data_IF_162511355232
#
_entry.id   IF_162511355232
#
_cell.length_a   1.000
_cell.length_b   1.000
_cell.length_c   1.000
_cell.angle_alpha   90.00
_cell.angle_beta   90.00
_cell.angle_gamma   90.00
#
_symmetry.space_group_name_H-M   'P 1'
#
loop_
_entity.id
_entity.type
_entity.pdbx_description
1 polymer ?
#
# COMPACT_ATOMS: atom_id res chain seq x y z
N UNK A 1 12.09 -11.51 17.36
CA UNK A 1 11.18 -12.11 16.22
C UNK A 1 9.70 -11.49 15.66
N UNK A 2 8.71 -12.51 16.40
CA UNK A 2 7.59 -12.78 16.04
C UNK A 2 7.06 -11.51 16.16
N UNK A 3 7.22 -11.01 17.58
CA UNK A 3 6.66 -9.30 17.56
C UNK A 3 6.72 -8.48 16.08
N UNK A 4 8.19 -8.22 15.85
CA UNK A 4 8.42 -7.31 14.86
C UNK A 4 8.30 -8.03 13.53
N UNK A 5 7.87 -9.03 13.00
CA UNK A 5 6.74 -9.33 11.79
C UNK A 5 6.17 -9.15 12.06
N UNK A 6 4.89 -9.10 13.18
CA UNK A 6 3.52 -9.09 13.52
C UNK A 6 3.40 -7.21 12.92
N UNK A 7 3.90 -6.14 13.43
CA UNK A 7 4.66 -5.26 13.41
C UNK A 7 4.59 -4.95 11.86
N UNK A 8 4.99 -5.53 10.97
CA UNK A 8 5.15 -5.21 10.11
C UNK A 8 3.75 -5.79 8.64
N UNK A 9 3.57 -7.00 9.36
CA UNK A 9 2.39 -7.42 8.70
C UNK A 9 0.69 -6.24 9.19
N UNK A 10 0.49 -6.00 10.66
CA UNK A 10 -0.25 -4.62 10.20
C UNK A 10 0.19 -3.75 9.65
N UNK A 11 1.11 -3.30 8.66
CA UNK A 11 1.32 -2.64 7.85
C UNK A 11 1.14 -2.65 6.51
N UNK A 12 1.03 -4.17 6.34
CA UNK A 12 0.89 -4.29 5.12
C UNK A 12 -0.72 -4.52 5.10
N UNK A 13 -1.27 -4.94 6.22
CA UNK A 13 -2.76 -5.11 6.55
C UNK A 13 -3.58 -3.85 6.43
N UNK A 14 -3.25 -2.78 6.46
CA UNK A 14 -3.17 -1.44 6.55
C UNK A 14 -3.19 -0.85 5.17
N UNK A 15 -1.99 -1.40 4.26
CA UNK A 15 -1.85 -0.76 2.76
C UNK A 15 -3.05 -2.02 2.04
N UNK A 16 -3.20 -3.13 2.15
CA UNK A 16 -4.40 -4.04 1.79
C UNK A 16 -5.69 -3.12 1.96
N UNK A 17 -6.34 -2.62 2.85
CA UNK A 17 -7.47 -2.29 3.03
C UNK A 17 -7.47 -1.26 2.32
N UNK A 18 -6.94 0.01 2.45
CA UNK A 18 -6.44 1.29 1.48
C UNK A 18 -6.49 0.82 -0.12
N UNK A 19 -5.76 -0.15 -0.19
CA UNK A 19 -6.13 -0.78 -1.97
C UNK A 19 -7.16 -0.77 -2.49
N UNK A 20 -7.76 -2.13 -1.97
CA UNK A 20 -8.64 -2.39 -2.08
C UNK A 20 -9.98 -2.06 -1.96
N UNK A 21 -10.48 -1.51 -0.53
CA UNK A 21 -11.59 -0.80 -0.47
C UNK A 21 -12.38 -0.23 -1.18
N UNK A 22 -11.14 0.63 -2.31
CA UNK A 22 -11.92 1.36 -2.83
C UNK A 22 -12.63 1.19 -4.04
N UNK A 23 -12.16 -0.14 -4.38
CA UNK A 23 -12.90 -1.06 -5.58
C UNK A 23 -14.73 -1.34 -4.80
N UNK A 24 -14.29 -1.51 -3.66
CA UNK A 24 -16.03 -1.72 -3.19
C UNK A 24 -17.03 -1.06 -2.67
N UNK A 25 -15.94 0.62 -2.44
CA UNK A 25 -17.11 1.79 -2.31
C UNK A 25 -16.86 2.90 -3.42
N UNK A 26 -16.48 2.58 -4.57
CA UNK A 26 -16.55 2.84 -5.57
C UNK A 26 -17.64 3.91 -5.86
N UNK A 27 -18.80 3.42 -6.48
CA UNK A 27 -20.37 3.81 -6.13
C UNK A 27 -20.75 4.62 -5.30
N UNK A 28 -20.04 4.41 -4.31
CA UNK A 28 -20.74 5.12 -2.96
C UNK A 28 -19.81 6.94 -3.56
N UNK A 29 -18.71 6.66 -3.51
CA UNK A 29 -17.66 7.95 -3.75
C UNK A 29 -18.24 8.91 -5.02
N UNK A 30 -18.45 7.96 -6.16
CA UNK A 30 -18.87 8.69 -7.14
C UNK A 30 -20.05 8.99 -7.09
N UNK A 31 -21.21 9.09 -6.39
CA UNK A 31 -22.67 9.13 -5.88
C UNK A 31 -22.54 10.34 -5.18
N UNK A 32 -21.81 10.57 -3.88
CA UNK A 32 -21.66 11.47 -2.63
C UNK A 32 -20.53 12.96 -3.85
N UNK A 33 -19.69 12.43 -4.83
CA UNK A 33 -19.16 13.81 -5.67
C UNK A 33 -19.89 13.54 -6.54
N UNK A 34 -20.71 13.12 -6.82
CA UNK A 34 -21.92 14.11 -7.76
C UNK A 34 -21.20 13.57 -9.17
N UNK A 35 -19.95 12.39 -9.48
CA UNK A 35 -19.48 12.27 -10.86
C UNK A 35 -19.83 10.34 -10.93
N UNK A 36 -19.54 10.42 -12.29
CA UNK A 36 -19.71 9.07 -12.83
C UNK A 36 -18.72 7.93 -12.41
N UNK A 37 -18.95 7.15 -12.44
CA UNK A 37 -18.33 5.48 -12.37
C UNK A 37 -16.98 5.46 -12.97
N UNK A 38 -16.72 5.59 -13.96
CA UNK A 38 -15.34 5.75 -14.88
C UNK A 38 -14.49 6.72 -14.00
N UNK A 39 -15.71 8.03 -14.12
CA UNK A 39 -14.73 9.31 -13.65
C UNK A 39 -13.80 9.28 -12.41
N UNK A 40 -15.01 8.54 -11.15
CA UNK A 40 -14.31 7.54 -10.62
C UNK A 40 -12.92 6.83 -9.93
N UNK A 41 -13.37 5.88 -11.22
CA UNK A 41 -11.97 5.16 -11.14
C UNK A 41 -10.65 5.94 -11.65
N UNK A 42 -10.45 6.97 -11.66
CA UNK A 42 -9.08 7.78 -11.82
C UNK A 42 -8.61 7.74 -10.46
N UNK A 43 -9.24 7.80 -9.36
CA UNK A 43 -9.08 7.45 -7.74
C UNK A 43 -7.98 5.80 -7.82
N UNK A 44 -8.34 5.17 -8.62
CA UNK A 44 -7.70 4.00 -9.06
C UNK A 44 -6.51 4.32 -9.24
N UNK A 45 -6.15 4.62 -10.62
CA UNK A 45 -5.09 5.36 -11.46
C UNK A 45 -4.35 5.84 -10.97
N UNK A 46 -4.63 6.87 -9.56
CA UNK A 46 -3.96 7.90 -9.19
C UNK A 46 -3.22 7.05 -8.02
N UNK A 47 -4.05 6.34 -7.72
CA UNK A 47 -3.37 5.36 -6.72
C UNK A 47 -1.94 4.49 -7.62
N UNK A 48 -2.32 3.90 -8.45
CA UNK A 48 -1.21 2.77 -9.18
C UNK A 48 0.21 3.40 -9.72
N UNK A 49 -0.25 5.24 -10.27
CA UNK A 49 0.64 6.00 -10.51
C UNK A 49 1.39 6.36 -9.31
N UNK A 50 0.64 6.87 -7.92
CA UNK A 50 1.34 6.95 -6.86
C UNK A 50 2.28 5.43 -6.37
N UNK A 51 1.68 4.17 -6.30
CA UNK A 51 2.78 3.36 -6.13
C UNK A 51 4.09 3.51 -7.28
N UNK A 52 3.93 3.58 -8.26
CA UNK A 52 5.38 3.23 -9.61
C UNK A 52 5.96 4.75 -9.88
N UNK A 53 5.54 5.99 -8.72
CA UNK A 53 6.45 6.75 -8.38
C UNK A 53 7.28 6.77 -7.16
N UNK A 54 6.52 6.19 -6.50
CA UNK A 54 6.81 6.01 -5.26
C UNK A 54 8.03 5.10 -4.57
N UNK A 55 8.22 3.56 -5.40
CA UNK A 55 9.06 2.95 -5.53
C UNK A 55 10.13 3.35 -5.70
N UNK A 56 11.06 4.24 -7.02
CA UNK A 56 12.02 4.59 -7.62
C UNK A 56 12.36 5.64 -6.51
N UNK A 57 11.53 6.48 -5.74
CA UNK A 57 12.02 7.37 -4.85
C UNK A 57 12.89 7.50 -3.80
N UNK A 58 12.25 6.14 -3.35
CA UNK A 58 12.27 5.47 -2.12
C UNK A 58 13.67 4.62 -1.70
N UNK A 59 14.08 4.25 -3.18
CA UNK A 59 15.94 3.55 -3.54
C UNK A 59 16.40 4.64 -2.84
N UNK A 60 16.43 5.75 -3.04
CA UNK A 60 17.52 6.93 -2.65
C UNK A 60 17.18 7.25 -1.40
N UNK A 61 16.54 6.47 -0.58
CA UNK A 61 16.63 6.85 0.82
C UNK A 61 16.68 5.72 1.75
N UNK A 62 17.36 4.76 1.03
CA UNK A 62 17.77 3.30 1.46
C UNK A 62 19.05 3.41 2.50
N UNK A 63 20.46 4.52 2.81
CA UNK A 63 21.08 4.76 3.24
C UNK A 63 20.86 4.62 4.67
N UNK A 64 19.57 5.59 5.46
CA UNK A 64 19.00 5.60 5.90
C UNK A 64 18.44 4.75 6.90
N UNK A 65 18.49 4.51 8.35
CA UNK A 65 18.32 3.29 9.22
C UNK A 65 16.79 2.93 8.81
N UNK A 66 16.39 1.42 8.48
CA UNK A 66 15.63 1.00 7.43
C UNK A 66 14.43 1.03 8.18
N UNK A 67 14.29 1.07 10.03
CA UNK A 67 13.49 1.36 10.77
C UNK A 67 13.00 2.89 10.74
N UNK A 68 13.56 4.15 11.01
CA UNK A 68 13.15 5.01 10.22
C UNK A 68 12.50 5.17 9.05
N UNK A 69 13.23 4.99 8.07
CA UNK A 69 11.89 4.62 6.33
C UNK A 69 10.97 4.01 6.59
N UNK A 70 10.63 2.98 7.76
CA UNK A 70 9.13 2.22 7.98
C UNK A 70 8.19 3.57 8.43
N UNK A 71 9.27 4.09 9.52
CA UNK A 71 8.09 5.22 10.42
C UNK A 71 7.83 6.19 9.23
N UNK A 72 8.60 6.92 8.53
CA UNK A 72 8.40 7.70 7.53
C UNK A 72 7.33 7.29 6.13
N UNK A 73 7.02 6.06 6.04
CA UNK A 73 6.57 5.17 5.14
C UNK A 73 5.06 5.68 5.54
N UNK A 74 4.61 4.97 6.86
CA UNK A 74 3.44 4.59 8.19
C UNK A 74 3.00 5.89 8.02
N UNK A 75 3.50 7.26 8.29
CA UNK A 75 3.28 8.59 8.57
C UNK A 75 2.70 8.80 7.05
N UNK A 76 3.51 8.92 5.68
CA UNK A 76 2.49 9.49 4.77
C UNK A 76 1.26 8.21 4.20
N UNK A 77 1.50 6.93 4.60
CA UNK A 77 0.26 6.73 4.65
C UNK A 77 -0.74 6.96 5.57
N UNK A 78 -0.74 7.42 6.71
CA UNK A 78 -1.46 7.81 7.58
C UNK A 78 -2.56 9.45 6.98
N UNK A 79 -1.27 10.14 6.38
CA UNK A 79 -1.39 11.60 6.32
C UNK A 79 -2.51 11.42 5.39
N UNK A 80 -2.26 10.71 4.12
CA UNK A 80 -2.93 10.57 3.07
C UNK A 80 -4.27 9.96 3.06
N UNK A 81 -4.07 8.97 3.82
CA UNK A 81 -5.54 8.24 4.12
C UNK A 81 -6.63 9.43 4.93
N UNK A 82 -6.13 10.59 6.08
CA UNK A 82 -7.07 11.46 6.39
C UNK A 82 -7.24 12.22 5.76
N UNK A 83 -6.50 12.74 5.13
CA UNK A 83 -6.62 13.79 3.88
C UNK A 83 -7.86 13.10 2.88
N UNK A 84 -7.39 11.74 2.36
CA UNK A 84 -9.51 11.42 1.78
C UNK A 84 -9.90 11.20 2.40
N UNK A 85 -10.30 10.90 3.82
CA UNK A 85 -11.62 10.73 4.68
C UNK A 85 -12.35 12.59 4.81
N UNK A 86 -11.35 13.53 4.72
CA UNK A 86 -11.35 14.95 4.86
C UNK A 86 -11.40 15.65 3.64
N UNK A 87 -11.89 14.66 2.26
CA UNK A 87 -11.07 15.39 0.89
C UNK A 87 -13.07 16.09 0.62
N UNK A 88 -12.81 17.51 0.72
CA UNK A 88 -14.49 18.11 -0.09
C UNK A 88 -14.71 18.26 -1.04
N UNK A 89 -14.12 17.50 -1.99
CA UNK A 89 -13.76 17.55 -3.70
C UNK A 89 -12.80 16.27 -4.30
N UNK A 90 -13.46 16.30 -5.97
CA UNK A 90 -12.31 15.30 -6.32
C UNK A 90 -10.93 15.32 -6.31
N UNK A 91 -10.98 16.84 -6.67
CA UNK A 91 -9.07 16.99 -7.00
C UNK A 91 -8.23 16.54 -5.84
N UNK A 92 -9.11 17.26 -4.10
CA UNK A 92 -8.27 16.86 -3.27
C UNK A 92 -8.09 15.51 -2.65
N UNK A 93 -9.22 14.62 -3.06
CA UNK A 93 -9.34 13.26 -2.67
C UNK A 93 -8.09 12.79 -3.92
N UNK A 94 -8.49 12.85 -5.28
CA UNK A 94 -7.44 12.27 -6.29
C UNK A 94 -5.55 12.17 -5.88
N UNK A 95 -5.29 13.90 -5.07
CA UNK A 95 -4.20 13.95 -5.05
C UNK A 95 -4.04 13.77 -3.52
N UNK A 96 -4.63 13.08 -2.36
CA UNK A 96 -4.24 12.02 -1.46
C UNK A 96 -4.45 10.92 -1.73
N UNK A 97 -5.32 10.39 -3.06
CA UNK A 97 -4.73 9.49 -3.04
C UNK A 97 -3.63 8.72 -3.98
N UNK A 98 -3.40 9.67 -4.63
CA UNK A 98 -1.72 9.48 -5.15
C UNK A 98 -0.40 9.63 -3.72
N UNK A 99 -0.75 10.97 -3.02
CA UNK A 99 0.36 10.98 -1.90
C UNK A 99 0.00 9.86 -1.06
N UNK A 100 -1.18 9.25 -0.62
CA UNK A 100 -1.30 7.83 0.12
C UNK A 100 -0.63 6.70 -0.14
N UNK A 101 0.04 6.73 -1.56
CA UNK A 101 0.58 4.95 -2.73
C UNK A 101 1.70 5.23 -2.58
N UNK A 102 2.81 6.68 -2.67
CA UNK A 102 4.14 6.76 -2.74
C UNK A 102 4.72 5.81 -1.53
N UNK A 103 4.28 5.63 -0.17
CA UNK A 103 4.66 4.27 0.84
C UNK A 103 4.66 2.91 -0.07
N UNK A 104 3.65 2.88 -0.78
CA UNK A 104 3.30 1.34 -0.87
C UNK A 104 4.55 0.64 -1.17
N UNK A 105 5.02 0.56 -2.56
CA UNK A 105 5.96 -0.23 -2.99
C UNK A 105 7.29 -0.20 -2.20
N UNK A 106 7.70 0.71 -1.37
CA UNK A 106 8.78 0.93 -0.74
C UNK A 106 8.78 0.58 0.68
N UNK A 107 7.40 0.19 1.08
CA UNK A 107 7.21 -0.56 2.42
C UNK A 107 7.32 -2.02 2.20
N UNK A 108 6.43 -2.29 1.03
CA UNK A 108 6.83 -3.88 0.69
C UNK A 108 8.74 -4.27 0.85
N UNK A 109 9.33 -3.44 -0.09
CA UNK A 109 10.88 -3.42 -0.04
C UNK A 109 11.30 -3.29 1.01
N UNK A 110 11.30 -2.28 2.09
CA UNK A 110 12.23 -2.39 3.20
C UNK A 110 11.29 -3.28 4.31
N UNK A 111 10.45 -3.81 3.86
CA UNK A 111 9.58 -4.31 4.93
C UNK A 111 9.89 -5.81 4.80
N UNK A 112 10.76 -6.39 3.83
CA UNK A 112 10.95 -7.40 3.13
C UNK A 112 12.24 -8.12 3.71
N UNK A 113 13.52 -6.43 3.66
CA UNK A 113 14.88 -6.91 3.75
C UNK A 113 14.86 -6.70 5.33
N UNK A 114 13.85 -5.67 5.79
CA UNK A 114 13.84 -5.99 8.00
C UNK A 114 13.50 -7.55 8.39
N UNK A 115 12.32 -7.95 7.41
CA UNK A 115 11.59 -8.94 7.81
C UNK A 115 13.05 -9.99 7.52
N UNK A 116 13.34 -10.62 6.87
CA UNK A 116 14.70 -11.00 6.33
C UNK A 116 15.82 -10.83 7.61
N UNK A 117 16.02 -9.64 7.63
CA UNK A 117 17.26 -9.15 8.29
C UNK A 117 17.01 -10.04 9.57
N UNK A 118 15.36 -9.74 10.35
CA UNK A 118 15.12 -10.06 11.77
C UNK A 118 14.30 -11.98 11.74
N UNK A 119 14.65 -12.58 10.53
CA UNK A 119 14.49 -14.00 10.66
C UNK A 119 15.88 -14.72 11.45
N UNK A 120 15.59 -15.77 12.04
CA UNK A 120 16.06 -17.03 12.25
C UNK A 120 16.77 -17.24 11.04
N UNK A 121 17.83 -17.68 11.08
CA UNK A 121 18.91 -18.23 9.67
C UNK A 121 18.59 -19.43 8.75
N UNK A 122 18.26 -19.26 7.76
CA UNK A 122 17.11 -20.10 7.10
C UNK A 122 15.57 -19.62 6.59
N UNK A 123 15.05 -18.64 7.49
CA UNK A 123 14.08 -18.31 7.42
C UNK A 123 13.69 -17.28 7.29
N UNK A 124 14.49 -16.82 6.00
CA UNK A 124 13.94 -15.04 5.54
C UNK A 124 12.65 -15.49 4.78
N UNK A 125 12.43 -16.08 4.06
CA UNK A 125 11.21 -16.54 2.98
C UNK A 125 10.39 -16.52 3.77
N UNK A 126 9.98 -17.49 4.88
CA UNK A 126 8.89 -17.73 5.87
C UNK A 126 8.35 -16.15 6.97
N UNK A 127 9.76 -15.22 6.96
CA UNK A 127 9.38 -14.37 7.24
C UNK A 127 9.21 -12.91 6.54
N UNK A 128 9.19 -12.96 5.72
CA UNK A 128 8.22 -12.49 4.49
C UNK A 128 7.18 -13.26 4.23
N UNK A 129 6.77 -14.02 4.40
CA UNK A 129 5.48 -14.52 3.92
C UNK A 129 4.85 -13.89 5.25
N UNK A 130 4.93 -14.24 5.82
CA UNK A 130 4.06 -13.25 8.02
C UNK A 130 4.31 -12.32 7.06
N UNK A 131 4.75 -11.31 6.67
CA UNK A 131 4.38 -9.64 6.74
C UNK A 131 3.44 -9.71 5.39
N UNK A 132 3.67 -10.31 4.65
CA UNK A 132 2.74 -10.58 3.14
C UNK A 132 1.16 -10.82 3.78
N UNK A 133 1.06 -11.91 4.81
CA UNK A 133 -0.14 -12.21 4.86
C UNK A 133 -1.31 -11.06 5.45
N UNK A 134 -0.56 -10.42 5.98
CA UNK A 134 -1.61 -8.54 6.39
C UNK A 134 -2.15 -8.46 5.28
N UNK A 135 -1.77 -8.51 4.17
CA UNK A 135 -2.75 -8.34 2.92
C UNK A 135 -3.67 -9.39 2.85
N UNK A 136 -3.10 -10.56 2.60
CA UNK A 136 -4.05 -11.54 2.37
C UNK A 136 -5.03 -11.45 3.86
N UNK A 137 -4.64 -10.72 4.75
CA UNK A 137 -6.16 -10.75 5.44
C UNK A 137 -6.88 -9.67 5.37
N UNK A 138 -6.09 -8.62 4.86
CA UNK A 138 -6.84 -7.34 4.64
C UNK A 138 -7.96 -7.48 3.09
N UNK A 139 -7.77 -7.96 2.46
CA UNK A 139 -8.76 -8.84 0.76
C UNK A 139 -9.82 -9.64 1.57
N UNK A 140 -9.49 -10.44 2.82
CA UNK A 140 -10.65 -11.58 3.28
C UNK A 140 -11.36 -10.92 4.66
N UNK A 141 -10.90 -10.04 4.83
CA UNK A 141 -11.44 -9.47 6.35
C UNK A 141 -12.05 -8.00 5.99
N UNK A 142 -11.02 -7.11 5.37
CA UNK A 142 -10.52 -5.86 6.06
C UNK A 142 -11.08 -5.27 4.60
N UNK A 143 -11.64 -5.67 3.31
CA UNK A 143 -12.44 -4.96 2.10
C UNK A 143 -14.00 -5.02 2.62
N UNK A 144 -14.60 -6.27 2.67
CA UNK A 144 -15.66 -6.43 3.00
C UNK A 144 -15.98 -5.58 4.07
N UNK A 145 -15.46 -5.22 5.26
CA UNK A 145 -16.06 -4.64 6.94
C UNK A 145 -15.62 -3.12 6.17
N UNK A 146 -14.58 -2.94 5.31
CA UNK A 146 -14.41 -1.41 4.99
C UNK A 146 -15.70 -0.94 3.83
N UNK A 147 -16.39 -1.95 3.70
CA UNK A 147 -17.46 -1.57 2.31
C UNK A 147 -18.59 -1.54 3.14
N UNK A 148 -19.10 -2.44 4.23
CA UNK A 148 -19.94 -2.32 4.95
C UNK A 148 -20.33 -1.28 5.69
N UNK A 149 -18.87 -0.47 6.36
CA UNK A 149 -18.95 0.47 6.47
C UNK A 149 -18.89 1.81 6.14
N UNK A 150 -18.63 1.79 4.71
CA UNK A 150 -19.31 2.97 3.85
C UNK A 150 -20.61 2.97 3.70
N UNK A 151 -21.36 1.82 3.43
CA UNK A 151 -22.82 1.26 3.23
C UNK A 151 -23.65 2.09 4.32
N UNK A 152 -22.67 1.80 5.55
CA UNK A 152 -23.46 2.20 7.21
C UNK A 152 -23.28 3.53 7.75
N UNK A 153 -22.02 3.89 7.59
CA UNK A 153 -22.13 5.41 7.89
C UNK A 153 -21.48 6.62 6.24
N UNK A 154 -20.31 5.78 6.03
CA UNK A 154 -19.86 6.99 4.98
C UNK A 154 -18.70 6.20 4.49
N UNK A 155 -18.07 6.60 3.32
CA UNK A 155 -16.86 5.93 2.28
C UNK A 155 -15.78 6.73 3.55
N UNK A 156 -15.94 8.22 3.73
CA UNK A 156 -14.89 8.46 4.52
C UNK A 156 -14.45 7.86 6.13
N UNK A 157 -15.78 7.24 6.58
CA UNK A 157 -15.27 6.66 7.74
C UNK A 157 -13.79 5.53 7.42
N UNK A 158 -14.08 4.77 6.09
CA UNK A 158 -13.59 3.69 6.08
C UNK A 158 -11.62 4.23 6.17
N UNK A 159 -11.89 5.48 5.14
CA UNK A 159 -10.51 5.65 5.00
C UNK A 159 -9.73 6.49 6.51
N UNK A 160 -10.86 7.08 7.42
CA UNK A 160 -10.27 7.66 8.66
C UNK A 160 -9.81 6.41 9.11
N UNK A 161 -10.51 5.25 9.20
CA UNK A 161 -10.19 3.92 10.29
C UNK A 161 -8.79 3.65 9.64
N UNK A 162 -8.84 3.54 8.23
CA UNK A 162 -7.21 3.32 7.88
C UNK A 162 -6.06 4.19 8.31
N UNK A 163 -6.93 5.39 8.31
CA UNK A 163 -5.18 6.50 9.12
C UNK A 163 -5.31 6.49 10.26
N UNK A 164 -6.58 6.13 11.56
CA UNK A 164 -6.34 5.79 12.53
C UNK A 164 -5.21 4.54 12.77
N UNK A 165 -5.72 3.49 12.18
CA UNK A 165 -4.91 2.22 11.93
C UNK A 165 -3.68 2.74 12.04
N UNK A 166 -3.20 3.45 11.02
CA UNK A 166 -1.66 3.97 10.70
C UNK A 166 -0.80 4.48 11.61
N UNK A 167 -1.51 5.37 13.13
CA UNK A 167 -1.14 5.38 14.73
C UNK A 167 -0.76 4.24 15.14
N UNK A 168 -1.36 3.00 15.23
CA UNK A 168 -1.13 1.64 15.07
C UNK A 168 -0.05 0.76 15.10
N UNK A 169 -0.19 1.00 13.38
CA UNK A 169 1.31 0.67 13.02
C UNK A 169 2.21 1.41 13.46
N UNK A 170 2.18 2.81 13.39
CA UNK A 170 3.68 3.19 13.60
C UNK A 170 4.07 3.16 15.09
N UNK A 171 3.00 3.20 16.42
CA UNK A 171 3.48 2.50 17.68
C UNK A 171 4.28 1.13 17.82
N UNK A 172 3.40 0.38 16.99
CA UNK A 172 4.16 -1.38 17.06
C UNK A 172 5.29 -1.26 16.59
N UNK A 173 5.36 -0.87 15.09
CA UNK A 173 7.29 -0.63 14.49
C UNK A 173 8.04 0.12 14.99
N UNK A 174 7.47 1.29 15.73
CA UNK A 174 7.99 2.17 16.90
C UNK A 174 8.81 1.30 17.61
N UNK A 175 7.91 -0.34 18.54
CA UNK A 175 8.12 -0.56 20.15
C UNK A 175 8.65 -1.83 19.21
N UNK A 176 8.43 -2.46 18.67
CA UNK A 176 8.61 -3.67 17.99
C UNK A 176 10.05 -3.97 17.27
N UNK A 177 9.76 -2.90 16.12
CA UNK A 177 11.42 -3.37 14.98
C UNK A 177 12.49 -2.44 15.77
N UNK A 178 13.32 -3.41 16.19
CA UNK A 178 14.81 -2.25 16.43
C UNK A 178 15.31 -1.80 15.06
N UNK A 179 16.75 -1.43 15.86
CA UNK A 179 17.21 -0.69 14.86
C UNK A 179 18.00 -1.54 13.83
N UNK A 180 17.58 -1.13 12.50
CA UNK A 180 18.36 -1.79 10.96
C UNK A 180 19.36 -0.87 10.57
N UNK A 181 20.16 -1.20 10.64
CA UNK A 181 21.21 -0.40 9.46
C UNK A 181 20.62 -0.53 8.13
N UNK A 182 20.79 1.26 7.84
CA UNK A 182 20.78 1.09 6.44
C UNK A 182 21.88 0.17 5.11
N UNK A 183 21.07 -0.08 3.80
CA UNK A 183 22.03 -0.52 3.15
C UNK A 183 22.82 0.09 2.37
N UNK A 184 24.33 -0.34 1.94
CA UNK A 184 25.16 0.07 1.14
C UNK A 184 24.33 0.99 0.19
N UNK A 185 25.42 2.06 0.07
CA UNK A 185 24.99 3.29 -0.99
C UNK A 185 25.59 2.76 -2.05
N UNK A 186 24.95 2.15 -3.28
CA UNK A 186 25.62 1.70 -4.76
C UNK A 186 25.45 2.97 -5.76
N UNK A 187 24.92 4.24 -5.30
CA UNK A 187 24.17 5.33 -6.17
C UNK A 187 22.61 5.08 -7.05
N UNK A 188 22.15 6.02 -7.93
CA UNK A 188 21.25 5.61 -8.64
C UNK A 188 21.24 4.58 -9.86
N UNK A 189 22.52 4.86 -10.53
CA UNK A 189 23.17 4.22 -11.40
C UNK A 189 23.01 2.65 -11.20
N UNK A 190 23.94 2.18 -9.97
CA UNK A 190 23.95 1.18 -9.64
C UNK A 190 23.03 0.08 -9.27
N UNK A 191 21.79 0.78 -8.94
CA UNK A 191 20.32 0.42 -8.75
C UNK A 191 19.79 -0.28 -9.76
N UNK A 192 19.38 0.19 -10.89
CA UNK A 192 18.87 0.41 -11.85
C UNK A 192 20.09 -1.24 -13.01
N UNK A 193 21.64 -1.89 -12.32
CA UNK A 193 22.08 -2.63 -13.32
C UNK A 193 21.80 -3.94 -13.82
N UNK A 194 20.45 -4.14 -12.75
CA UNK A 194 19.86 -5.03 -13.47
C UNK A 194 18.72 -5.52 -14.38
N UNK A 195 18.35 -4.43 -14.87
CA UNK A 195 17.98 -3.64 -16.14
C UNK A 195 18.32 -3.95 -17.37
N UNK A 196 20.11 -3.73 -17.49
CA UNK A 196 20.45 -4.27 -18.47
C UNK A 196 20.13 -5.66 -19.12
N UNK A 197 19.61 -6.78 -18.14
CA UNK A 197 19.59 -8.07 -19.04
C UNK A 197 17.98 -8.54 -19.50
N UNK A 198 18.07 -9.20 -19.97
CA UNK A 198 16.46 -9.30 -20.44
C UNK A 198 15.51 -10.00 -19.35
N UNK A 199 15.93 -10.54 -18.66
CA UNK A 199 15.03 -11.41 -17.98
C UNK A 199 13.97 -10.20 -17.02
N UNK A 200 14.74 -9.58 -16.41
CA UNK A 200 13.73 -8.68 -15.57
C UNK A 200 12.23 -8.00 -16.24
N UNK A 201 12.94 -7.51 -17.74
CA UNK A 201 11.82 -7.19 -18.21
C UNK A 201 10.51 -7.81 -18.93
N UNK A 202 11.10 -9.21 -18.94
CA UNK A 202 10.30 -10.47 -19.18
C UNK A 202 9.17 -10.87 -17.78
N UNK A 203 10.06 -10.74 -16.75
CA UNK A 203 9.21 -10.73 -15.78
C UNK A 203 8.12 -9.45 -15.65
N UNK A 204 8.87 -8.11 -16.15
CA UNK A 204 8.33 -7.18 -15.41
C UNK A 204 6.98 -7.00 -16.35
N UNK A 205 6.81 -7.55 -17.73
CA UNK A 205 5.87 -7.87 -18.77
C UNK A 205 5.03 -8.18 -18.44
N UNK A 206 5.56 -9.75 -17.57
CA UNK A 206 4.50 -11.04 -17.46
C UNK A 206 3.81 -9.87 -16.13
N UNK A 207 4.20 -9.76 -15.33
CA UNK A 207 3.78 -9.10 -13.95
C UNK A 207 2.58 -8.60 -14.29
N UNK A 208 3.00 -6.82 -15.03
CA UNK A 208 2.25 -5.63 -15.50
C UNK A 208 0.87 -6.58 -16.52
N UNK A 209 0.91 -7.48 -17.56
CA UNK A 209 0.36 -8.10 -18.25
C UNK A 209 -1.21 -8.48 -16.99
N UNK A 210 -0.40 -9.68 -16.34
CA UNK A 210 -1.36 -10.25 -15.69
C UNK A 210 -1.86 -9.47 -14.33
N UNK A 211 -1.57 -8.65 -13.86
CA UNK A 211 -1.97 -8.03 -12.47
C UNK A 211 -3.00 -6.51 -13.63
N UNK A 212 -2.69 -6.40 -14.44
CA UNK A 212 -3.25 -5.42 -15.61
C UNK A 212 -4.63 -6.07 -15.96
N UNK A 213 -4.54 -6.79 -15.81
CA UNK A 213 -5.68 -7.76 -16.38
C UNK A 213 -6.91 -8.03 -15.61
N UNK A 214 -6.33 -8.47 -14.79
CA UNK A 214 -7.40 -9.37 -12.86
C UNK A 214 -7.80 -7.22 -12.85
N UNK A 215 -7.13 -6.42 -12.71
CA UNK A 215 -7.24 -5.31 -12.16
C UNK A 215 -8.71 -4.86 -12.84
N UNK A 216 -8.20 -4.35 -13.82
CA UNK A 216 -9.31 -4.25 -15.01
C UNK A 216 -10.60 -4.75 -14.89
N UNK A 217 -10.65 -5.92 -14.70
CA UNK A 217 -11.99 -6.76 -13.87
C UNK A 217 -12.46 -6.34 -12.61
N UNK A 218 -11.60 -6.86 -11.80
CA UNK A 218 -11.74 -6.51 -10.47
C UNK A 218 -11.92 -5.10 -9.78
N UNK A 219 -11.32 -4.08 -10.74
CA UNK A 219 -11.70 -2.79 -10.28
C UNK A 219 -13.25 -2.11 -10.38
N UNK A 220 -14.37 -2.85 -11.17
CA UNK A 220 -15.79 -2.68 -11.94
C UNK A 220 -16.46 -3.57 -10.96
N UNK A 221 -16.31 -4.89 -10.73
CA UNK A 221 -16.98 -6.31 -10.69
C UNK A 221 -18.20 -5.37 -9.89
N UNK A 222 -17.90 -5.02 -8.91
CA UNK A 222 -19.39 -4.47 -7.97
C UNK A 222 -20.45 -3.67 -9.17
N UNK A 223 -19.92 -2.75 -9.79
CA UNK A 223 -20.65 -2.01 -10.54
C UNK A 223 -21.29 -2.72 -11.49
N UNK A 224 -20.84 -3.88 -12.00
CA UNK A 224 -21.11 -4.76 -13.10
C UNK A 224 -22.26 -5.85 -12.41
N UNK A 225 -21.99 -5.94 -11.43
CA UNK A 225 -22.61 -7.37 -11.02
C UNK A 225 -24.54 -6.42 -10.28
N UNK A 226 -24.29 -4.74 -10.47
CA UNK A 226 -25.04 -4.58 -9.96
C UNK A 226 -26.66 -3.70 -11.07
N UNK A 227 -25.60 -3.58 -12.08
CA UNK A 227 -26.70 -3.49 -13.41
C UNK A 227 -27.50 -4.61 -13.62
#
# INVERSE_FOLDING_TARGET
>A
MKKSLIALAFGTLGLGIAEFVMMGILPDVAKDLGISIPVAGHFISAYALGVCVGAPVLTLARKYPLKHILLVLVTLIMIGNICAALSPNYWVLLAARFISRLPHGAYFGVGSIVAERLADKGKGSEAVSIMIAGMTIANLFGVPLGTSLSTMLSWRATFLLVGIWGIVIMYYIWRWVPHVEGLKDTGFKGQFRFLKTPAPWLILGATALSNGGVFCWYSYILSLIHI
#
